data_IF_232306283170
#
_entry.id   IF_232306283170
#
_cell.length_a   1.000
_cell.length_b   1.000
_cell.length_c   1.000
_cell.angle_alpha   90.00
_cell.angle_beta   90.00
_cell.angle_gamma   90.00
#
_symmetry.space_group_name_H-M   'P 1'
#
loop_
_entity.id
_entity.type
_entity.pdbx_description
1 polymer ?
#
# COMPACT_ATOMS: atom_id res chain seq x y z
N UNK A 1 -46.83 31.85 -9.64
CA UNK A 1 -46.72 31.05 -8.29
C UNK A 1 -46.21 29.71 -9.37
N UNK A 2 -45.64 28.51 -8.60
CA UNK A 2 -45.25 27.01 -8.52
C UNK A 2 -44.64 26.66 -9.76
N UNK A 3 -43.09 26.85 -9.73
CA UNK A 3 -42.03 25.88 -10.63
C UNK A 3 -40.93 26.48 -10.33
N UNK A 4 -40.94 27.37 -9.30
CA UNK A 4 -38.85 27.22 -9.02
C UNK A 4 -37.98 26.33 -8.23
N UNK A 5 -39.19 25.38 -7.71
CA UNK A 5 -38.40 24.75 -6.93
C UNK A 5 -38.04 22.65 -7.01
N UNK A 6 -38.07 22.47 -8.30
CA UNK A 6 -37.27 21.47 -8.50
C UNK A 6 -36.07 21.59 -9.30
N UNK A 7 -35.14 22.50 -8.97
CA UNK A 7 -34.26 22.58 -9.81
C UNK A 7 -32.77 22.48 -8.48
N UNK A 8 -33.17 22.54 -7.29
CA UNK A 8 -31.80 21.85 -6.16
C UNK A 8 -31.36 20.80 -5.95
N UNK A 9 -32.44 19.28 -6.33
CA UNK A 9 -32.01 18.10 -6.27
C UNK A 9 -31.52 17.39 -6.61
N UNK A 10 -31.17 17.82 -7.79
CA UNK A 10 -30.12 17.06 -9.05
C UNK A 10 -29.04 17.52 -8.98
N UNK A 11 -28.16 18.52 -8.00
CA UNK A 11 -26.86 18.81 -8.30
C UNK A 11 -26.43 17.63 -6.94
N UNK A 12 -26.81 17.07 -6.31
CA UNK A 12 -26.02 16.07 -5.52
C UNK A 12 -25.79 14.90 -5.86
N UNK A 13 -26.46 14.59 -7.16
CA UNK A 13 -25.79 13.07 -7.38
C UNK A 13 -25.10 13.09 -8.24
N UNK A 14 -24.06 14.26 -9.00
CA UNK A 14 -22.87 13.89 -9.71
C UNK A 14 -21.82 14.50 -8.64
N UNK A 15 -21.74 13.91 -7.58
CA UNK A 15 -20.09 13.69 -7.09
C UNK A 15 -19.75 12.42 -7.89
N UNK A 16 -18.40 12.82 -8.76
CA UNK A 16 -18.22 11.29 -9.00
C UNK A 16 -17.69 10.57 -7.84
N UNK A 17 -17.96 9.10 -8.09
CA UNK A 17 -17.76 8.06 -6.91
C UNK A 17 -16.07 8.13 -7.04
N UNK A 18 -15.25 8.84 -6.69
CA UNK A 18 -13.95 8.87 -6.33
C UNK A 18 -13.79 7.53 -5.16
N UNK A 19 -14.06 6.69 -6.00
CA UNK A 19 -13.60 4.86 -5.33
C UNK A 19 -12.06 5.83 -5.27
N UNK A 20 -11.98 5.82 -3.47
CA UNK A 20 -10.93 6.29 -3.19
C UNK A 20 -9.45 5.42 -3.77
N UNK A 21 -8.76 6.49 -4.50
CA UNK A 21 -7.73 5.59 -4.91
C UNK A 21 -6.86 5.38 -3.40
N UNK A 22 -6.81 4.25 -3.15
CA UNK A 22 -6.13 3.75 -1.88
C UNK A 22 -4.74 3.67 -2.04
N UNK A 23 -3.60 4.88 -2.25
CA UNK A 23 -2.70 5.06 -2.37
C UNK A 23 -1.66 4.33 -1.47
N UNK A 24 -1.43 2.85 -1.30
CA UNK A 24 -1.03 2.23 -0.74
C UNK A 24 0.47 2.04 -0.36
N UNK A 25 1.10 2.56 0.42
CA UNK A 25 2.83 2.74 0.91
C UNK A 25 2.26 1.45 1.86
N UNK A 26 3.77 0.86 1.41
CA UNK A 26 4.56 -0.70 2.12
C UNK A 26 5.83 -0.21 2.55
N UNK A 27 6.06 -0.64 3.73
CA UNK A 27 7.58 -0.97 4.59
C UNK A 27 7.74 -1.97 4.41
N UNK A 28 9.04 -2.76 3.71
CA UNK A 28 9.68 -3.88 4.26
C UNK A 28 10.88 -3.66 5.23
N UNK A 29 10.45 -4.18 6.00
CA UNK A 29 10.91 -3.93 7.66
C UNK A 29 11.95 -4.89 8.06
N UNK A 30 13.17 -4.68 8.83
CA UNK A 30 13.66 -5.45 9.25
C UNK A 30 13.84 -5.20 10.55
N UNK A 31 13.54 -6.36 11.85
CA UNK A 31 13.11 -6.10 12.96
C UNK A 31 14.80 -6.97 13.57
N UNK A 32 15.46 -6.59 14.38
CA UNK A 32 16.88 -7.11 15.03
C UNK A 32 16.11 -7.69 16.95
N UNK A 33 15.81 -9.02 17.03
CA UNK A 33 15.63 -9.28 17.83
C UNK A 33 16.50 -9.05 19.64
N UNK A 34 17.85 -8.97 19.22
CA UNK A 34 18.87 -8.88 20.01
C UNK A 34 19.46 -7.37 20.14
N UNK A 35 19.01 -6.50 19.46
CA UNK A 35 19.11 -5.28 20.13
C UNK A 35 17.61 -4.31 19.83
N UNK A 36 16.67 -4.93 19.44
CA UNK A 36 15.05 -4.35 19.52
C UNK A 36 15.51 -2.94 18.66
N UNK A 37 16.00 -3.16 17.63
CA UNK A 37 16.05 -2.16 16.43
C UNK A 37 15.06 -2.39 14.89
N UNK A 38 14.63 -1.38 14.95
CA UNK A 38 13.80 -2.04 13.39
C UNK A 38 14.70 -0.73 12.41
N UNK A 39 15.17 -1.71 11.18
CA UNK A 39 15.42 -0.99 10.14
C UNK A 39 14.53 -1.08 8.94
N UNK A 40 13.80 -0.01 8.01
CA UNK A 40 13.47 0.03 7.07
C UNK A 40 14.46 -0.23 5.56
N UNK A 41 14.04 -1.18 5.02
CA UNK A 41 15.10 -1.98 4.08
C UNK A 41 14.81 -1.13 2.48
N UNK A 42 13.52 -0.93 2.45
CA UNK A 42 12.45 -0.25 1.35
C UNK A 42 11.38 0.30 1.65
N UNK A 43 11.24 1.46 0.95
CA UNK A 43 9.50 1.71 0.98
C UNK A 43 8.85 1.60 -0.48
N UNK A 44 7.58 0.93 -0.92
CA UNK A 44 7.30 1.01 -1.86
C UNK A 44 5.85 1.98 -2.13
N UNK A 45 5.76 2.63 -3.00
CA UNK A 45 4.02 2.94 -3.20
C UNK A 45 3.48 2.61 -3.88
N UNK A 46 3.01 1.38 -3.24
CA UNK A 46 2.44 0.06 -3.98
C UNK A 46 1.98 -1.24 -2.76
N UNK A 47 1.32 -2.32 -3.11
CA UNK A 47 1.35 -3.26 -1.86
C UNK A 47 2.39 -4.23 -2.11
N UNK A 48 2.77 -4.75 -1.20
CA UNK A 48 3.67 -5.48 -0.96
C UNK A 48 3.16 -7.02 -0.30
N UNK A 49 3.18 -7.86 -0.58
CA UNK A 49 3.11 -8.89 0.57
C UNK A 49 4.02 -10.12 0.76
N UNK A 50 3.74 -10.40 2.21
CA UNK A 50 4.10 -11.89 2.70
C UNK A 50 5.66 -11.80 2.49
N UNK A 51 6.06 -11.24 2.97
CA UNK A 51 7.54 -11.09 3.14
C UNK A 51 8.00 -12.34 3.59
N UNK A 52 9.42 -12.88 3.62
CA UNK A 52 10.07 -13.78 3.98
C UNK A 52 11.64 -13.86 4.06
N UNK A 53 12.12 -14.80 4.17
CA UNK A 53 13.56 -14.58 4.67
C UNK A 53 14.23 -16.11 3.85
N UNK A 54 15.34 -15.86 2.73
CA UNK A 54 15.36 -17.49 2.08
C UNK A 54 16.37 -17.82 3.56
N UNK A 55 16.92 -19.20 3.54
CA UNK A 55 17.00 -20.07 4.55
C UNK A 55 18.41 -19.73 4.84
N UNK A 56 19.22 -19.27 3.54
CA UNK A 56 20.71 -18.72 3.76
C UNK A 56 20.96 -17.48 4.18
N UNK A 57 19.80 -16.73 4.49
CA UNK A 57 19.50 -15.36 5.05
C UNK A 57 20.08 -14.28 4.24
N UNK A 58 20.57 -14.49 2.96
CA UNK A 58 21.19 -13.46 1.95
C UNK A 58 20.56 -12.47 1.09
N UNK A 59 19.03 -13.25 1.30
CA UNK A 59 17.93 -12.74 0.48
C UNK A 59 16.87 -12.47 1.45
N UNK A 60 15.53 -11.30 1.49
CA UNK A 60 14.42 -11.24 1.49
C UNK A 60 13.86 -11.41 0.60
N UNK A 61 12.52 -12.38 0.27
CA UNK A 61 11.78 -12.33 -0.87
C UNK A 61 10.26 -12.33 -0.78
N UNK A 62 9.21 -11.10 -1.43
CA UNK A 62 8.20 -10.53 -1.33
C UNK A 62 7.14 -11.04 -2.50
N UNK A 63 5.91 -10.98 -2.00
CA UNK A 63 4.86 -10.98 -3.61
C UNK A 63 4.70 -9.41 -3.54
N UNK A 64 4.48 -9.16 -4.99
CA UNK A 64 3.40 -8.41 -5.99
C UNK A 64 3.23 -8.15 -6.59
N UNK A 65 2.08 -7.73 -7.42
CA UNK A 65 1.65 -8.12 -8.74
C UNK A 65 1.20 -9.23 -9.40
N UNK A 66 1.37 -10.81 -8.34
CA UNK A 66 1.33 -11.83 -9.11
C UNK A 66 2.97 -12.53 -9.12
N UNK A 67 3.44 -11.66 -9.02
CA UNK A 67 5.50 -12.30 -8.82
C UNK A 67 5.97 -12.58 -7.60
N UNK A 68 6.56 -13.01 -7.40
CA UNK A 68 8.26 -13.11 -6.88
C UNK A 68 9.13 -11.86 -6.50
N UNK A 69 9.75 -11.55 -6.00
CA UNK A 69 10.84 -10.69 -6.12
C UNK A 69 11.92 -11.36 -4.76
N UNK A 70 13.02 -10.62 -5.16
CA UNK A 70 13.82 -10.68 -3.97
C UNK A 70 14.76 -9.11 -3.66
N UNK A 71 15.39 -8.95 -2.40
CA UNK A 71 16.27 -7.86 -2.17
C UNK A 71 17.15 -8.17 -1.02
N UNK A 72 17.97 -7.82 -1.30
CA UNK A 72 19.09 -7.32 -0.24
C UNK A 72 18.45 -7.16 1.64
N UNK A 73 19.37 -7.87 2.54
CA UNK A 73 18.79 -6.97 3.77
C UNK A 73 19.37 -5.68 4.12
N UNK A 74 20.19 -5.51 3.15
CA UNK A 74 20.92 -4.01 3.13
C UNK A 74 20.59 -3.29 2.58
N UNK A 75 19.69 -3.60 1.65
CA UNK A 75 19.03 -2.33 1.03
C UNK A 75 19.49 -2.51 -0.26
#
# INVERSE_FOLDING_TARGET
MKYSIILLGLLFMASPLQAQEKTTVSHLTVFDITTNQQTVIKTFPYLIEAPNWTPDGRWLVYNSGGKLYKISPDG
#
